data_IF_701621693000
#
_entry.id   IF_701621693000
#
_cell.length_a   1.000
_cell.length_b   1.000
_cell.length_c   1.000
_cell.angle_alpha   90.00
_cell.angle_beta   90.00
_cell.angle_gamma   90.00
#
_symmetry.space_group_name_H-M   'P 1'
#
loop_
_entity.id
_entity.type
_entity.pdbx_description
1 polymer ?
#
# COMPACT_ATOMS: atom_id res chain seq x y z
N UNK A 1 31.44 -15.11 5.90
CA UNK A 1 31.25 -14.07 6.62
C UNK A 1 30.72 -14.77 8.07
N UNK A 2 30.55 -13.55 8.87
CA UNK A 2 29.48 -14.03 9.80
C UNK A 2 28.17 -13.61 10.18
N UNK A 3 27.44 -14.69 10.21
CA UNK A 3 25.83 -14.53 10.92
C UNK A 3 25.91 -13.60 11.75
N UNK A 4 24.24 -12.23 10.86
CA UNK A 4 24.44 -11.07 12.35
C UNK A 4 22.86 -11.16 12.45
N UNK A 5 22.27 -12.00 11.81
CA UNK A 5 20.76 -12.34 12.17
C UNK A 5 20.42 -13.59 11.62
N UNK A 6 18.92 -14.30 12.21
CA UNK A 6 18.55 -15.25 11.68
C UNK A 6 17.23 -14.82 12.20
N UNK A 7 16.26 -16.27 11.93
CA UNK A 7 14.71 -16.20 11.38
C UNK A 7 14.20 -17.51 10.78
N UNK A 8 13.51 -18.46 12.00
CA UNK A 8 13.10 -19.40 11.88
C UNK A 8 11.84 -19.01 11.78
N UNK A 9 10.80 -19.61 11.12
CA UNK A 9 9.28 -19.47 10.65
C UNK A 9 8.78 -19.96 11.96
N UNK A 10 7.28 -19.44 12.56
CA UNK A 10 6.90 -20.75 13.07
C UNK A 10 6.48 -21.93 12.89
N UNK A 11 6.01 -22.62 11.67
CA UNK A 11 6.04 -23.99 11.44
C UNK A 11 7.39 -24.27 11.71
N UNK A 12 8.84 -23.72 11.87
CA UNK A 12 10.18 -24.17 11.20
C UNK A 12 10.44 -25.00 10.16
N UNK A 13 9.50 -25.02 9.27
CA UNK A 13 9.84 -24.89 7.87
C UNK A 13 10.90 -24.22 6.89
N UNK A 14 11.23 -22.84 7.26
CA UNK A 14 11.92 -22.00 6.76
C UNK A 14 12.70 -21.36 8.20
N UNK A 15 13.76 -21.27 7.67
CA UNK A 15 14.98 -20.36 8.25
C UNK A 15 15.42 -19.39 7.22
N UNK A 16 16.07 -18.06 7.56
CA UNK A 16 16.28 -17.05 6.87
C UNK A 16 17.33 -16.67 7.55
N UNK A 17 18.76 -16.30 7.56
CA UNK A 17 19.80 -15.61 8.05
C UNK A 17 20.56 -14.32 6.99
N UNK A 18 21.07 -13.50 7.79
CA UNK A 18 21.51 -12.45 6.85
C UNK A 18 23.27 -12.69 7.16
N UNK A 19 24.11 -12.58 6.34
CA UNK A 19 25.60 -13.03 6.47
C UNK A 19 26.46 -12.25 5.15
N UNK A 20 27.25 -11.70 5.40
CA UNK A 20 27.76 -10.35 4.87
C UNK A 20 27.06 -9.46 3.72
N UNK A 21 25.77 -9.40 4.42
CA UNK A 21 25.24 -8.28 3.43
C UNK A 21 24.23 -8.84 2.85
N UNK A 22 23.64 -10.13 2.85
CA UNK A 22 22.95 -10.87 2.06
C UNK A 22 22.45 -11.61 3.03
N UNK A 23 21.18 -11.78 2.80
CA UNK A 23 19.85 -12.89 3.38
C UNK A 23 19.62 -13.39 2.21
N UNK A 24 19.99 -14.72 3.05
CA UNK A 24 19.87 -16.23 2.74
C UNK A 24 19.07 -17.26 3.59
N UNK A 25 18.48 -18.26 2.54
CA UNK A 25 17.53 -19.39 3.22
C UNK A 25 18.69 -20.29 3.72
N UNK A 26 18.80 -20.85 4.70
CA UNK A 26 18.92 -21.72 5.44
C UNK A 26 20.14 -22.71 4.31
N UNK A 27 19.40 -23.26 3.34
CA UNK A 27 20.16 -24.07 2.34
C UNK A 27 21.46 -23.20 1.35
N UNK A 28 21.95 -21.74 1.77
CA UNK A 28 22.15 -20.60 1.45
C UNK A 28 22.11 -19.92 0.60
N UNK A 29 21.08 -20.28 -0.32
CA UNK A 29 20.49 -19.72 -1.37
C UNK A 29 19.87 -17.81 -1.10
N UNK A 30 20.80 -17.29 -1.90
CA UNK A 30 20.58 -15.60 -1.76
C UNK A 30 19.52 -15.23 -2.36
N UNK A 31 18.71 -14.26 -1.21
CA UNK A 31 17.72 -13.85 -1.90
C UNK A 31 17.50 -12.28 -1.61
N UNK A 32 17.99 -11.43 -1.16
CA UNK A 32 18.46 -10.25 -1.18
C UNK A 32 19.90 -10.03 -0.73
N UNK A 33 20.52 -8.61 -1.66
CA UNK A 33 21.95 -8.58 -1.03
C UNK A 33 21.97 -6.97 -1.26
N UNK A 34 22.96 -6.23 -0.46
CA UNK A 34 22.98 -4.73 -0.07
C UNK A 34 22.54 -4.91 1.30
N UNK A 35 22.24 -5.20 2.15
CA UNK A 35 21.72 -5.05 3.14
C UNK A 35 22.48 -4.56 4.25
N UNK A 36 22.09 -3.60 4.98
CA UNK A 36 23.46 -3.16 6.15
C UNK A 36 23.70 -4.32 7.47
N UNK A 37 24.41 -3.96 7.92
CA UNK A 37 24.80 -4.83 9.36
C UNK A 37 24.81 -4.43 10.76
N UNK A 38 22.82 -3.33 10.17
CA UNK A 38 21.87 -3.18 11.59
C UNK A 38 21.56 -4.33 12.00
N UNK A 39 21.32 -4.33 13.34
CA UNK A 39 19.90 -5.64 13.93
C UNK A 39 18.62 -5.89 12.60
N UNK A 40 17.94 -6.94 12.44
CA UNK A 40 17.40 -7.19 11.72
C UNK A 40 16.00 -7.47 12.52
N UNK A 41 14.88 -7.14 12.14
CA UNK A 41 13.67 -7.49 13.03
C UNK A 41 12.91 -8.18 12.19
N UNK A 42 12.18 -9.10 12.49
CA UNK A 42 11.13 -9.72 11.63
C UNK A 42 9.91 -9.97 12.32
N UNK A 43 9.08 -10.03 11.24
CA UNK A 43 7.55 -10.96 11.68
C UNK A 43 6.83 -11.13 10.63
N UNK A 44 6.32 -12.77 11.05
CA UNK A 44 5.09 -13.32 10.22
C UNK A 44 3.95 -13.12 10.33
N UNK A 45 3.31 -13.25 9.20
CA UNK A 45 1.99 -13.05 8.79
C UNK A 45 1.33 -13.90 7.43
N UNK A 46 0.78 -14.78 7.50
CA UNK A 46 0.35 -15.79 6.75
C UNK A 46 0.89 -16.23 5.64
N UNK A 47 1.96 -17.10 6.50
CA UNK A 47 3.47 -17.28 5.96
C UNK A 47 4.57 -16.91 5.18
N UNK A 48 4.34 -15.48 5.39
CA UNK A 48 5.15 -13.95 4.56
C UNK A 48 5.80 -13.62 5.68
N UNK A 49 7.05 -13.78 5.57
CA UNK A 49 8.49 -13.26 6.87
C UNK A 49 8.66 -11.41 6.13
N UNK A 50 8.11 -10.69 6.86
CA UNK A 50 8.51 -9.67 7.02
C UNK A 50 10.04 -9.05 7.74
N UNK A 51 10.56 -8.23 7.04
CA UNK A 51 11.93 -8.03 7.22
C UNK A 51 12.45 -6.49 7.52
N UNK A 52 13.30 -5.98 8.50
CA UNK A 52 13.33 -4.66 8.54
C UNK A 52 14.67 -4.31 9.12
N UNK A 53 15.58 -3.44 9.02
CA UNK A 53 16.35 -2.37 9.94
C UNK A 53 16.77 -1.63 9.70
N UNK A 54 15.88 -0.86 9.39
CA UNK A 54 16.21 0.86 8.78
C UNK A 54 16.42 1.10 7.88
N UNK A 55 17.39 0.54 7.28
CA UNK A 55 17.81 0.55 6.04
C UNK A 55 17.46 0.12 4.85
N UNK A 56 17.08 -1.86 5.37
CA UNK A 56 17.08 -2.57 4.34
C UNK A 56 15.83 -3.38 5.03
N UNK A 57 14.31 -3.06 3.32
CA UNK A 57 13.36 -4.01 4.04
C UNK A 57 12.14 -4.31 3.16
N UNK A 58 11.94 -5.49 3.49
CA UNK A 58 11.13 -6.58 2.37
C UNK A 58 10.58 -7.78 3.14
N UNK A 59 9.80 -8.09 2.06
CA UNK A 59 8.58 -9.34 2.66
C UNK A 59 9.03 -10.59 2.07
N UNK A 60 9.24 -11.96 2.51
CA UNK A 60 9.99 -12.97 2.08
C UNK A 60 8.54 -13.85 1.77
N UNK A 61 7.87 -14.13 0.83
CA UNK A 61 6.61 -14.90 0.16
C UNK A 61 6.95 -16.41 0.81
N UNK A 62 5.84 -17.17 0.40
CA UNK A 62 5.83 -18.54 0.85
C UNK A 62 7.11 -19.08 -0.03
N UNK A 63 6.58 -18.67 -1.10
CA UNK A 63 7.69 -19.52 -2.36
C UNK A 63 9.57 -18.74 -2.64
N UNK A 64 9.76 -17.92 -1.03
CA UNK A 64 10.99 -17.10 -1.14
C UNK A 64 11.54 -16.68 -2.17
N UNK A 65 10.41 -15.70 -3.01
CA UNK A 65 10.62 -14.48 -3.27
C UNK A 65 10.70 -13.11 -2.61
N UNK A 66 11.88 -12.91 -2.65
CA UNK A 66 11.13 -11.18 -1.65
C UNK A 66 10.57 -9.75 -2.93
N UNK A 67 9.48 -9.63 -2.31
CA UNK A 67 8.96 -8.09 -2.48
C UNK A 67 9.24 -7.22 -1.49
N UNK A 68 9.34 -5.81 -2.48
CA UNK A 68 9.06 -4.93 -1.80
C UNK A 68 8.17 -4.70 -0.63
N UNK A 69 8.61 -3.78 0.60
CA UNK A 69 7.11 -3.64 1.59
C UNK A 69 6.57 -2.28 1.28
N UNK A 70 7.70 -1.64 0.24
CA UNK A 70 7.32 -0.09 -0.12
C UNK A 70 6.54 -0.09 -0.90
N UNK A 71 5.40 1.19 -0.86
CA UNK A 71 5.15 1.58 -1.86
C UNK A 71 4.77 3.05 -2.28
N UNK A 72 4.41 3.56 -3.34
CA UNK A 72 4.56 4.79 -3.80
C UNK A 72 2.50 5.43 -3.79
N UNK A 73 2.36 6.27 -3.19
CA UNK A 73 0.97 6.97 -3.19
C UNK A 73 0.53 7.00 -4.70
N UNK A 74 -0.40 6.30 -5.18
CA UNK A 74 -0.59 7.13 -6.79
C UNK A 74 -0.72 8.68 -6.69
N UNK A 75 -0.73 9.08 -8.13
CA UNK A 75 -0.55 10.59 -8.54
C UNK A 75 -2.13 10.34 -8.17
N UNK A 76 -2.55 11.77 -8.07
CA UNK A 76 -4.09 12.22 -7.88
C UNK A 76 -5.06 11.87 -9.55
N UNK A 77 -5.97 11.74 -9.81
CA UNK A 77 -6.78 12.16 -10.86
C UNK A 77 -6.75 13.35 -11.12
N UNK A 78 -7.33 13.75 -12.08
CA UNK A 78 -8.02 14.89 -12.95
C UNK A 78 -9.17 14.91 -12.87
N UNK A 79 -10.39 15.90 -12.13
CA UNK A 79 -11.42 15.42 -12.65
C UNK A 79 -12.13 16.73 -13.29
N UNK A 80 -13.19 16.45 -14.24
CA UNK A 80 -13.75 17.54 -14.77
C UNK A 80 -15.39 17.39 -15.35
N UNK A 81 -16.11 18.62 -15.13
CA UNK A 81 -17.62 18.20 -15.50
C UNK A 81 -17.42 18.25 -17.03
N UNK A 82 -18.56 17.10 -17.63
CA UNK A 82 -19.34 16.93 -18.54
C UNK A 82 -20.37 16.73 -18.73
N UNK A 83 -21.27 16.91 -19.78
CA UNK A 83 -22.92 16.74 -19.91
C UNK A 83 -22.83 15.35 -19.66
N UNK A 84 -23.73 15.10 -18.36
CA UNK A 84 -24.74 13.81 -18.26
C UNK A 84 -26.04 14.07 -17.18
N UNK A 85 -26.18 13.01 -16.49
CA UNK A 85 -27.04 13.08 -15.65
C UNK A 85 -27.09 12.48 -13.89
N UNK A 86 -26.01 13.17 -13.47
CA UNK A 86 -25.40 12.82 -12.03
C UNK A 86 -26.40 14.23 -10.77
N UNK A 87 -26.67 13.36 -9.85
CA UNK A 87 -27.00 14.69 -9.56
C UNK A 87 -25.81 15.74 -8.35
N UNK A 88 -26.90 16.94 -8.54
CA UNK A 88 -25.54 17.84 -8.41
C UNK A 88 -25.21 18.01 -7.17
N UNK A 89 -23.89 18.13 -6.55
CA UNK A 89 -23.13 18.33 -5.59
C UNK A 89 -21.80 17.56 -5.61
N UNK A 90 -20.88 17.85 -4.20
CA UNK A 90 -19.52 17.57 -4.61
C UNK A 90 -19.08 16.19 -4.56
N UNK A 91 -18.60 15.81 -5.53
CA UNK A 91 -17.39 14.55 -5.95
C UNK A 91 -16.55 14.65 -5.25
N UNK A 92 -15.62 13.33 -4.89
CA UNK A 92 -14.47 13.75 -4.89
C UNK A 92 -14.15 12.29 -5.36
N UNK A 93 -12.73 11.89 -5.76
CA UNK A 93 -12.12 11.15 -6.50
C UNK A 93 -11.37 10.33 -5.91
N UNK A 94 -10.66 9.39 -5.66
CA UNK A 94 -8.96 8.80 -5.43
C UNK A 94 -8.74 7.23 -6.11
N UNK A 95 -7.33 7.40 -6.44
CA UNK A 95 -6.64 6.49 -7.03
C UNK A 95 -6.20 5.41 -6.08
N UNK A 96 -6.08 3.74 -6.02
CA UNK A 96 -4.69 3.34 -5.57
C UNK A 96 -4.33 2.77 -6.62
N UNK A 97 -3.19 1.78 -6.82
CA UNK A 97 -2.89 0.77 -7.33
C UNK A 97 -2.16 -0.79 -6.93
N UNK A 98 -3.07 -1.66 -8.07
CA UNK A 98 -2.39 -2.78 -7.05
C UNK A 98 -1.43 -3.11 -7.80
N UNK A 99 -0.01 -3.91 -6.44
CA UNK A 99 0.99 -4.21 -6.72
C UNK A 99 0.97 -5.57 -7.68
N UNK A 100 2.21 -5.98 -8.06
CA UNK A 100 2.52 -7.19 -9.07
C UNK A 100 2.38 -7.89 -8.17
N UNK A 101 2.08 -8.28 -6.18
CA UNK A 101 1.93 -9.35 -5.80
C UNK A 101 0.58 -9.34 -5.57
N UNK A 102 -0.41 -8.45 -5.59
CA UNK A 102 -1.79 -8.43 -5.30
C UNK A 102 -2.42 -7.14 -4.34
N UNK A 103 -1.36 -6.50 -3.73
CA UNK A 103 -1.72 -5.69 -2.77
C UNK A 103 -1.88 -4.84 -3.55
N UNK A 104 -3.22 -3.93 -2.76
CA UNK A 104 -3.61 -2.41 -2.81
C UNK A 104 -3.09 -1.62 -2.61
N UNK A 105 -2.33 -0.43 -3.11
CA UNK A 105 -1.81 0.91 -2.22
C UNK A 105 -2.47 1.35 -1.42
N UNK A 106 -2.19 2.24 -0.68
CA UNK A 106 -3.07 3.40 -0.20
C UNK A 106 -3.30 4.37 -1.24
N UNK A 107 -4.24 5.64 -0.94
CA UNK A 107 -4.71 6.23 -2.08
C UNK A 107 -3.85 7.21 -2.21
N UNK A 108 -4.09 8.09 -3.66
CA UNK A 108 -4.01 9.30 -3.94
C UNK A 108 -4.61 9.82 -2.96
N UNK A 109 -3.74 11.34 -3.04
CA UNK A 109 -4.90 12.30 -2.32
C UNK A 109 -6.50 12.69 -3.87
N UNK A 110 -7.15 13.47 -2.54
CA UNK A 110 -8.64 13.23 -3.43
C UNK A 110 -8.34 14.51 -4.43
N UNK A 111 -9.17 14.00 -5.60
CA UNK A 111 -9.37 15.33 -6.51
C UNK A 111 -11.10 15.59 -6.08
N UNK A 112 -11.41 16.73 -6.29
CA UNK A 112 -12.45 17.08 -6.00
C UNK A 112 -13.47 18.09 -7.40
N UNK A 113 -14.84 18.16 -7.10
CA UNK A 113 -15.25 18.87 -8.01
C UNK A 113 -16.81 18.91 -7.82
N UNK A 114 -17.26 20.40 -8.01
CA UNK A 114 -18.89 20.40 -7.50
C UNK A 114 -19.98 20.30 -9.06
N UNK A 115 -20.37 19.05 -9.27
CA UNK A 115 -21.20 19.68 -10.23
C UNK A 115 -22.80 20.13 -9.90
N UNK A 116 -23.36 20.82 -10.90
CA UNK A 116 -24.62 21.04 -10.97
C UNK A 116 -25.66 20.28 -11.80
N UNK A 117 -26.80 20.01 -11.98
CA UNK A 117 -27.62 19.37 -13.14
C UNK A 117 -27.13 19.24 -14.15
N UNK A 118 -27.59 17.80 -14.54
CA UNK A 118 -27.32 17.65 -16.06
C UNK A 118 -25.83 17.64 -16.42
N UNK A 119 -25.16 17.47 -15.26
CA UNK A 119 -23.64 17.21 -15.34
C UNK A 119 -23.56 15.69 -15.13
N UNK A 120 -22.17 15.18 -15.89
CA UNK A 120 -21.27 13.64 -15.30
C UNK A 120 -20.32 14.09 -14.78
N UNK A 121 -19.31 13.19 -14.53
CA UNK A 121 -17.53 13.25 -13.75
C UNK A 121 -16.97 12.85 -14.99
N UNK A 122 -16.19 13.11 -15.63
CA UNK A 122 -14.73 12.82 -16.61
C UNK A 122 -13.77 12.89 -15.17
N UNK A 123 -13.30 11.55 -15.58
CA UNK A 123 -12.03 11.73 -14.73
C UNK A 123 -10.86 11.17 -15.36
N UNK A 124 -9.66 11.56 -15.57
CA UNK A 124 -8.54 11.35 -16.51
C UNK A 124 -6.95 11.40 -15.76
N UNK A 125 -5.90 11.29 -15.86
CA UNK A 125 -4.69 11.19 -15.31
C UNK A 125 -4.31 10.28 -14.51
N UNK A 126 -5.42 8.94 -14.98
CA UNK A 126 -5.85 7.86 -14.02
C UNK A 126 -4.30 7.14 -14.30
N UNK A 127 -3.50 6.67 -13.06
CA UNK A 127 -1.93 5.50 -13.38
C UNK A 127 -2.80 4.32 -13.92
N UNK A 128 -1.95 3.75 -14.68
CA UNK A 128 -2.18 2.73 -15.34
C UNK A 128 -2.75 1.44 -14.53
N UNK A 129 -3.65 0.91 -14.49
CA UNK A 129 -3.97 -0.50 -13.73
C UNK A 129 -4.53 0.17 -12.41
N UNK A 130 -4.47 1.23 -12.29
CA UNK A 130 -5.24 1.67 -10.85
C UNK A 130 -6.89 1.32 -11.04
N UNK A 131 -7.18 1.03 -9.50
CA UNK A 131 -8.62 1.26 -9.45
C UNK A 131 -9.21 3.04 -9.18
N UNK A 132 -10.09 2.83 -8.96
CA UNK A 132 -10.71 4.29 -9.21
C UNK A 132 -11.92 4.48 -8.09
N UNK A 133 -12.13 5.21 -7.16
CA UNK A 133 -12.61 4.96 -5.65
C UNK A 133 -13.36 6.62 -6.08
N UNK A 134 -14.57 6.28 -6.19
CA UNK A 134 -15.95 7.96 -5.87
C UNK A 134 -16.49 8.22 -4.68
N UNK A 135 -15.72 9.23 -3.96
CA UNK A 135 -17.08 9.68 -2.91
C UNK A 135 -18.42 10.35 -4.15
N UNK A 136 -19.46 9.72 -3.40
CA UNK A 136 -20.49 10.55 -4.81
C UNK A 136 -21.58 11.99 -3.98
N UNK A 137 -22.33 12.43 -4.59
CA UNK A 137 -22.51 13.73 -3.98
C UNK A 137 -22.62 14.28 -2.33
N UNK A 138 -21.86 14.81 -1.83
CA UNK A 138 -21.65 14.94 -0.69
C UNK A 138 -21.55 14.27 0.43
N UNK A 139 -20.82 12.48 -0.22
CA UNK A 139 -20.50 11.87 0.67
C UNK A 139 -18.51 12.44 1.26
N UNK A 140 -18.48 11.35 2.69
CA UNK A 140 -16.98 10.87 2.87
C UNK A 140 -17.05 10.14 2.52
N UNK A 141 -17.62 8.71 1.72
CA UNK A 141 -17.20 7.60 1.97
C UNK A 141 -17.00 7.22 0.35
N UNK A 142 -16.07 6.87 -0.02
CA UNK A 142 -15.33 6.42 -1.26
C UNK A 142 -15.66 4.80 -1.55
N UNK A 143 -16.15 4.73 -2.85
CA UNK A 143 -17.00 3.55 -3.25
C UNK A 143 -16.22 3.41 -4.35
N UNK A 144 -15.56 1.85 -4.79
CA UNK A 144 -15.36 1.35 -6.25
C UNK A 144 -16.10 1.55 -7.39
N UNK A 145 -15.64 2.71 -8.00
CA UNK A 145 -16.25 3.28 -9.88
C UNK A 145 -15.75 2.03 -10.42
N UNK A 146 -14.04 1.72 -10.47
CA UNK A 146 -13.70 1.08 -11.72
C UNK A 146 -12.38 0.51 -11.38
N UNK A 147 -12.27 -0.97 -11.16
CA UNK A 147 -11.22 -2.05 -10.88
C UNK A 147 -10.30 -1.61 -12.23
N UNK A 148 -9.02 -1.44 -12.25
CA UNK A 148 -7.76 -1.64 -13.34
C UNK A 148 -8.39 -0.64 -14.22
N UNK A 149 -8.57 0.66 -14.05
CA UNK A 149 -9.62 1.64 -14.69
C UNK A 149 -8.34 2.17 -16.29
N UNK A 150 -8.91 2.56 -17.29
CA UNK A 150 -7.63 3.12 -18.31
C UNK A 150 -7.53 4.73 -17.46
N UNK A 151 -6.63 5.08 -18.64
CA UNK A 151 -6.47 6.21 -18.12
C UNK A 151 -6.83 7.53 -18.10
N UNK A 152 -8.24 6.81 -18.66
CA UNK A 152 -9.67 8.26 -18.70
C UNK A 152 -10.95 7.65 -18.83
N UNK A 153 -11.80 7.60 -18.27
CA UNK A 153 -13.30 7.79 -18.28
C UNK A 153 -14.58 8.62 -17.91
N UNK A 154 -15.71 8.71 -18.28
CA UNK A 154 -16.92 9.61 -18.02
C UNK A 154 -17.84 8.48 -16.81
N UNK A 155 -17.27 8.63 -15.34
CA UNK A 155 -19.01 8.01 -14.58
C UNK A 155 -20.09 9.09 -14.71
N UNK A 156 -20.81 8.57 -15.43
CA UNK A 156 -22.37 9.01 -15.57
C UNK A 156 -23.49 7.63 -14.91
N UNK A 157 -22.91 6.86 -13.71
CA UNK A 157 -24.17 6.33 -13.16
C UNK A 157 -24.75 6.16 -12.21
N UNK A 158 -25.61 5.97 -11.81
CA UNK A 158 -26.27 6.02 -9.84
C UNK A 158 -25.02 5.34 -9.48
N UNK A 159 -25.10 6.58 -8.26
CA UNK A 159 -24.41 5.84 -6.91
C UNK A 159 -24.77 4.38 -6.57
N UNK A 160 -25.71 3.94 -6.58
CA UNK A 160 -26.42 2.16 -6.25
C UNK A 160 -25.04 1.46 -7.06
N UNK A 161 -24.25 1.84 -8.26
CA UNK A 161 -24.05 0.68 -9.08
C UNK A 161 -21.99 0.85 -8.26
N UNK A 162 -22.13 1.83 -7.66
CA UNK A 162 -20.62 1.64 -7.17
C UNK A 162 -20.54 0.27 -6.21
N UNK A 163 -19.23 0.10 -5.95
CA UNK A 163 -19.08 -1.16 -5.48
C UNK A 163 -18.59 -1.48 -4.07
N UNK A 164 -17.94 -2.00 -3.54
CA UNK A 164 -17.00 -2.59 -2.21
C UNK A 164 -16.57 -1.08 -1.34
N UNK A 165 -16.83 -0.56 -0.50
CA UNK A 165 -15.94 0.76 0.06
C UNK A 165 -14.83 0.48 0.42
N UNK A 166 -14.04 1.41 0.50
CA UNK A 166 -12.54 1.79 0.52
C UNK A 166 -11.95 1.89 2.03
N UNK A 167 -11.21 0.54 2.14
CA UNK A 167 -11.39 0.31 3.38
C UNK A 167 -9.59 1.17 3.85
N UNK A 168 -9.43 1.23 3.04
CA UNK A 168 -7.50 1.17 3.90
C UNK A 168 -7.20 2.94 3.35
N UNK A 169 -8.45 4.25 2.78
CA UNK A 169 -8.39 5.36 2.85
C UNK A 169 -7.33 5.96 3.55
N UNK A 170 -6.42 5.70 4.54
CA UNK A 170 -5.69 6.59 5.41
C UNK A 170 -4.47 5.51 5.53
N UNK A 171 -3.97 4.81 4.65
CA UNK A 171 -3.15 3.89 4.82
C UNK A 171 -2.09 4.67 4.06
N UNK A 172 -0.71 4.85 4.64
CA UNK A 172 0.46 5.71 4.66
C UNK A 172 1.65 4.60 4.38
N UNK A 173 2.63 5.05 3.07
CA UNK A 173 3.63 4.56 3.16
C UNK A 173 4.67 4.37 4.33
N UNK A 174 4.91 2.91 4.72
CA UNK A 174 6.04 3.43 5.98
C UNK A 174 7.46 4.07 5.50
N UNK A 175 7.60 4.88 6.45
CA UNK A 175 9.19 5.87 6.28
C UNK A 175 10.06 5.20 6.54
N UNK A 176 11.00 5.28 5.76
CA UNK A 176 12.50 4.69 6.09
C UNK A 176 13.23 5.67 7.45
N UNK A 177 13.76 4.35 7.91
CA UNK A 177 14.25 4.67 9.61
C UNK A 177 12.89 3.91 10.26
N UNK A 178 12.01 3.67 10.16
CA UNK A 178 11.22 2.29 11.13
C UNK A 178 12.23 1.52 10.88
N UNK A 179 12.04 0.87 12.43
CA UNK A 179 13.02 -0.22 12.66
C UNK A 179 12.39 -1.62 13.43
N UNK A 180 11.71 -1.23 14.22
CA UNK A 180 10.63 -2.17 14.85
C UNK A 180 9.38 -2.98 14.26
N UNK A 181 9.20 -4.39 13.81
CA UNK A 181 8.36 -4.64 13.63
C UNK A 181 7.42 -5.78 13.77
N UNK A 182 5.87 -5.47 14.50
CA UNK A 182 5.17 -6.72 15.02
C UNK A 182 3.88 -6.48 14.40
N UNK A 183 3.16 -7.69 14.53
CA UNK A 183 2.12 -8.08 14.25
C UNK A 183 1.10 -8.40 15.62
N UNK A 184 0.16 -7.53 14.93
CA UNK A 184 -0.94 -7.63 15.76
C UNK A 184 -2.32 -7.70 14.90
N UNK A 185 -3.39 -8.53 15.58
CA UNK A 185 -4.41 -8.70 14.70
C UNK A 185 -4.57 -8.80 13.34
N UNK A 186 -3.42 -9.73 12.74
CA UNK A 186 -3.25 -9.94 11.01
C UNK A 186 -2.58 -8.63 10.16
N UNK A 187 -2.37 -7.86 10.97
CA UNK A 187 -1.80 -6.80 10.53
C UNK A 187 0.11 -6.36 11.12
N UNK A 188 0.90 -6.08 10.08
CA UNK A 188 2.40 -5.48 9.95
C UNK A 188 2.12 -4.10 10.71
N UNK A 189 2.62 -3.71 11.68
CA UNK A 189 3.10 -2.62 12.60
C UNK A 189 4.46 -2.23 12.43
N UNK A 190 4.79 -0.92 12.06
CA UNK A 190 6.43 -0.60 12.40
C UNK A 190 6.50 0.60 12.80
N UNK A 191 7.64 0.64 13.73
CA UNK A 191 7.61 1.70 14.60
C UNK A 191 8.82 2.38 14.38
N UNK A 192 8.89 3.82 14.53
CA UNK A 192 9.97 4.39 14.51
C UNK A 192 10.43 5.20 15.85
N UNK A 193 11.58 5.66 16.61
CA UNK A 193 11.49 6.32 17.58
C UNK A 193 12.03 7.98 16.94
N UNK A 194 11.63 9.05 17.82
CA UNK A 194 11.64 10.33 16.74
C UNK A 194 12.37 11.18 18.09
N UNK A 195 13.83 11.21 17.64
CA UNK A 195 14.22 11.67 19.27
C UNK A 195 14.13 13.23 19.22
N UNK A 196 14.03 13.88 17.88
CA UNK A 196 13.59 15.59 18.47
C UNK A 196 12.41 15.77 19.01
N UNK A 197 11.09 14.73 18.64
CA UNK A 197 10.11 15.59 19.37
C UNK A 197 9.57 14.76 20.86
N UNK A 198 10.53 13.53 20.77
CA UNK A 198 10.11 12.55 22.25
C UNK A 198 9.74 11.77 21.92
N UNK A 199 9.21 11.41 21.03
CA UNK A 199 8.15 10.41 20.38
C UNK A 199 8.57 9.12 19.60
N UNK A 200 7.34 8.25 20.03
CA UNK A 200 7.78 6.59 19.00
C UNK A 200 6.21 7.02 17.84
N UNK A 201 6.80 6.82 16.61
CA UNK A 201 4.86 6.94 15.80
C UNK A 201 5.49 5.05 15.08
N UNK A 202 4.20 4.93 15.14
CA UNK A 202 3.80 3.25 14.61
C UNK A 202 3.00 3.86 13.43
N UNK A 203 3.34 2.94 12.41
CA UNK A 203 2.58 2.75 11.05
C UNK A 203 1.75 1.41 10.63
N UNK A 204 1.06 1.27 10.27
CA UNK A 204 0.43 0.05 10.25
C UNK A 204 -0.03 -0.28 8.32
#
# INVERSE_FOLDING_TARGET
AAVTAAYSTIDFERCFYVSGGALKTFEGATLAAGLTSAPMYWAEVNQSVYYNNGASRGIITPGNNVLPWEWTAPAAPAVAAVSGSLPAGTYQVRCTQTLADGRETGTSEPASITLTDGQALQISNIPAGANVYIAPANSSVYQLARERSPAAFVWDSSPDFLGQDLLHQFLDPIPMGATVIQIWRGRAYAAMYMPQNDQTVVWY
#
